data_IF_672425643235
#
_entry.id   IF_672425643235
#
_cell.length_a   1.000
_cell.length_b   1.000
_cell.length_c   1.000
_cell.angle_alpha   90.00
_cell.angle_beta   90.00
_cell.angle_gamma   90.00
#
_symmetry.space_group_name_H-M   'P 1'
#
loop_
_entity.id
_entity.type
_entity.pdbx_description
1 polymer ?
#
# COMPACT_ATOMS: atom_id res chain seq x y z
N UNK A 1 -48.98 0.78 -31.65
CA UNK A 1 -47.72 0.76 -32.24
C UNK A 1 -46.87 1.81 -32.32
N UNK A 2 -46.22 2.75 -31.59
CA UNK A 2 -44.81 2.14 -31.51
C UNK A 2 -43.95 2.40 -30.10
N UNK A 3 -44.16 1.62 -29.00
CA UNK A 3 -43.27 1.87 -28.42
C UNK A 3 -41.44 2.51 -28.49
N UNK A 4 -41.09 3.76 -28.58
CA UNK A 4 -39.48 3.70 -28.66
C UNK A 4 -38.90 3.88 -27.24
N UNK A 5 -38.58 2.35 -27.06
CA UNK A 5 -37.48 2.40 -25.49
C UNK A 5 -35.59 2.97 -26.19
N UNK A 6 -35.80 4.51 -25.48
CA UNK A 6 -34.34 4.42 -26.00
C UNK A 6 -33.65 4.10 -24.70
N UNK A 7 -32.82 2.80 -24.94
CA UNK A 7 -31.78 2.34 -24.10
C UNK A 7 -30.73 2.96 -24.01
N UNK A 8 -30.76 4.28 -22.86
CA UNK A 8 -29.08 4.65 -22.82
C UNK A 8 -28.07 3.66 -22.08
N UNK A 9 -27.29 3.29 -22.87
CA UNK A 9 -26.42 1.86 -22.41
C UNK A 9 -25.54 2.89 -21.31
N UNK A 10 -25.57 2.91 -20.19
CA UNK A 10 -24.75 3.83 -19.30
C UNK A 10 -23.09 2.67 -19.48
N UNK A 11 -22.32 3.59 -19.77
CA UNK A 11 -20.88 2.55 -19.52
C UNK A 11 -20.30 2.37 -18.64
N UNK A 12 -19.96 1.86 -17.43
CA UNK A 12 -19.53 1.83 -16.50
C UNK A 12 -18.36 1.49 -16.41
N UNK A 13 -17.57 2.45 -16.82
CA UNK A 13 -16.12 2.39 -16.89
C UNK A 13 -15.30 2.22 -15.74
N UNK A 14 -14.91 1.26 -14.98
CA UNK A 14 -14.41 0.57 -14.27
C UNK A 14 -13.43 0.88 -13.84
N UNK A 15 -13.39 1.87 -12.43
CA UNK A 15 -12.13 3.26 -11.86
C UNK A 15 -11.12 1.76 -11.40
N UNK A 16 -9.88 1.78 -12.55
CA UNK A 16 -8.88 1.12 -11.54
C UNK A 16 -8.11 1.63 -11.07
N UNK A 17 -8.28 1.40 -9.48
CA UNK A 17 -7.56 2.06 -8.56
C UNK A 17 -6.15 1.64 -8.63
N UNK A 18 -5.58 1.95 -9.14
CA UNK A 18 -4.13 2.45 -8.99
C UNK A 18 -3.13 2.32 -7.62
N UNK A 19 -2.86 1.73 -6.68
CA UNK A 19 -2.31 1.73 -5.77
C UNK A 19 -1.16 2.77 -5.95
N UNK A 20 -1.52 4.05 -5.76
CA UNK A 20 0.15 4.99 -5.92
C UNK A 20 1.27 4.48 -5.43
N UNK A 21 2.07 4.42 -6.14
CA UNK A 21 3.56 4.31 -5.80
C UNK A 21 4.07 5.52 -4.82
N UNK A 22 4.60 5.45 -3.66
CA UNK A 22 5.31 6.39 -2.63
C UNK A 22 6.20 7.36 -3.34
N UNK A 23 5.90 8.60 -2.72
CA UNK A 23 6.38 9.43 -3.99
C UNK A 23 8.14 9.87 -3.68
N UNK A 24 8.49 9.47 -2.98
CA UNK A 24 9.68 9.58 -2.65
C UNK A 24 10.72 8.09 -3.52
N UNK A 25 9.89 7.35 -4.01
CA UNK A 25 10.42 6.02 -4.95
C UNK A 25 9.63 6.35 -5.79
N UNK A 26 8.25 6.98 -6.47
CA UNK A 26 7.69 6.83 -7.64
C UNK A 26 8.70 6.98 -8.92
N UNK A 27 9.99 7.62 -8.75
CA UNK A 27 10.63 7.91 -9.91
C UNK A 27 11.26 6.62 -10.25
N UNK A 28 11.46 5.68 -9.09
CA UNK A 28 12.26 4.52 -9.69
C UNK A 28 11.31 3.74 -10.73
N UNK A 29 10.09 4.00 -10.90
CA UNK A 29 8.95 2.93 -12.11
C UNK A 29 9.35 3.66 -13.55
N UNK A 30 10.17 2.43 -13.79
CA UNK A 30 10.57 2.62 -15.76
C UNK A 30 11.84 1.99 -15.21
N UNK A 31 12.88 2.44 -14.07
CA UNK A 31 14.24 2.13 -14.06
C UNK A 31 14.78 0.55 -14.51
N UNK A 32 15.74 0.24 -14.72
CA UNK A 32 16.66 -1.04 -14.79
C UNK A 32 16.45 -1.70 -13.21
N UNK A 33 15.90 -2.78 -12.77
CA UNK A 33 15.67 -3.26 -11.36
C UNK A 33 17.24 -2.80 -10.18
N UNK A 34 18.45 -3.53 -11.35
CA UNK A 34 19.38 -3.86 -10.87
C UNK A 34 19.63 -2.14 -9.80
N UNK A 35 19.41 -1.21 -10.39
CA UNK A 35 19.48 0.38 -10.58
C UNK A 35 18.78 0.67 -9.35
N UNK A 36 17.51 0.37 -9.41
CA UNK A 36 16.59 0.47 -8.56
C UNK A 36 16.21 -0.12 -7.47
N UNK A 37 17.14 -1.02 -7.27
CA UNK A 37 17.06 -1.76 -6.23
C UNK A 37 18.28 -1.16 -5.29
N UNK A 38 19.44 -0.85 -5.69
CA UNK A 38 20.49 0.50 -5.15
C UNK A 38 19.93 1.49 -5.13
N UNK A 39 18.91 2.20 -5.53
CA UNK A 39 18.50 3.17 -4.58
C UNK A 39 17.00 2.98 -3.91
N UNK A 40 16.62 1.96 -3.88
CA UNK A 40 16.37 1.77 -2.69
C UNK A 40 16.66 1.66 -1.35
N UNK A 41 18.11 0.86 -1.88
CA UNK A 41 18.33 0.39 -0.53
C UNK A 41 19.18 1.87 -0.11
N UNK A 42 19.88 2.70 -0.81
CA UNK A 42 19.98 4.27 -0.16
C UNK A 42 19.09 4.71 0.16
N UNK A 43 17.66 4.61 -0.15
CA UNK A 43 16.67 5.70 0.13
C UNK A 43 16.02 4.85 1.97
N UNK A 44 17.26 4.11 2.39
CA UNK A 44 16.22 2.92 3.37
C UNK A 44 15.66 2.15 2.96
N UNK A 45 15.18 1.27 1.99
CA UNK A 45 13.87 0.27 2.57
C UNK A 45 15.10 -0.93 2.13
N UNK A 46 14.11 -1.82 3.04
CA UNK A 46 15.35 -3.24 2.89
C UNK A 46 14.18 -4.50 2.55
N UNK A 47 14.88 -5.23 1.48
CA UNK A 47 13.79 -6.15 1.13
C UNK A 47 13.44 -7.52 2.28
N UNK A 48 12.41 -7.76 2.72
CA UNK A 48 11.93 -8.17 4.04
C UNK A 48 11.19 -9.34 3.30
N UNK A 49 11.03 -10.08 2.12
CA UNK A 49 10.26 -10.81 1.77
C UNK A 49 10.60 -11.46 0.62
N UNK A 50 11.80 -11.52 -0.34
CA UNK A 50 12.12 -12.20 -1.57
C UNK A 50 11.18 -12.70 -2.40
N UNK A 51 9.86 -11.49 -2.29
CA UNK A 51 9.45 -11.36 -3.79
C UNK A 51 9.20 -9.84 -4.23
N UNK A 52 10.09 -9.33 -4.39
CA UNK A 52 10.36 -7.59 -4.45
C UNK A 52 9.79 -7.11 -3.36
N UNK A 53 9.52 -7.44 -2.14
CA UNK A 53 8.60 -6.67 -0.93
C UNK A 53 9.87 -6.12 -0.21
N UNK A 54 9.80 -4.66 -0.26
CA UNK A 54 10.32 -4.09 0.37
C UNK A 54 9.83 -3.14 2.07
N UNK A 55 10.91 -3.20 2.76
CA UNK A 55 10.65 -2.27 3.94
C UNK A 55 11.30 -1.36 4.36
N UNK A 56 10.48 0.20 4.62
CA UNK A 56 11.54 1.34 5.09
C UNK A 56 10.88 1.51 6.82
N UNK A 57 11.73 1.36 7.82
CA UNK A 57 11.49 1.04 9.01
C UNK A 57 11.22 2.73 9.54
N UNK A 58 11.63 3.82 9.12
CA UNK A 58 11.61 5.36 9.62
C UNK A 58 10.21 5.59 8.95
N UNK A 59 9.55 5.31 7.58
CA UNK A 59 8.99 5.62 7.20
C UNK A 59 7.40 5.04 7.62
N UNK A 60 7.59 3.67 7.97
CA UNK A 60 6.90 2.41 8.42
C UNK A 60 6.02 1.92 7.56
N UNK A 61 6.94 2.16 5.80
CA UNK A 61 6.09 2.19 4.49
C UNK A 61 6.71 0.09 4.19
N UNK A 62 5.53 -0.20 3.86
CA UNK A 62 5.72 -1.57 3.29
C UNK A 62 5.11 -0.93 1.91
N UNK A 63 6.35 -1.78 0.64
CA UNK A 63 6.12 -1.66 -0.95
C UNK A 63 6.09 -2.94 -1.30
N UNK A 64 5.37 -3.02 -2.38
CA UNK A 64 5.96 -4.46 -3.28
C UNK A 64 6.28 -3.96 -4.88
N UNK A 65 7.12 -4.26 -4.94
CA UNK A 65 7.75 -3.96 -6.86
C UNK A 65 6.79 -5.14 -7.75
N UNK A 66 6.71 -4.83 -8.60
CA UNK A 66 6.50 -5.76 -10.09
C UNK A 66 7.84 -5.61 -10.91
N UNK A 67 8.80 -6.63 -11.04
CA UNK A 67 9.81 -6.76 -12.20
C UNK A 67 8.92 -6.97 -13.02
N UNK A 68 8.88 -6.06 -14.67
CA UNK A 68 9.09 -6.80 -15.70
C UNK A 68 9.92 -6.51 -16.99
N UNK A 69 10.50 -7.20 -17.60
CA UNK A 69 11.67 -6.80 -18.81
C UNK A 69 12.33 -6.13 -18.20
N UNK A 70 12.57 -6.27 -16.78
CA UNK A 70 14.01 -6.44 -16.34
C UNK A 70 13.92 -5.03 -15.60
N UNK A 71 12.70 -4.40 -15.80
CA UNK A 71 12.58 -2.99 -14.76
C UNK A 71 11.43 -3.43 -14.07
N UNK A 72 11.56 -2.13 -12.96
CA UNK A 72 10.37 -1.45 -12.01
C UNK A 72 9.58 -0.99 -12.77
N UNK A 73 7.93 -2.35 -13.10
CA UNK A 73 6.74 -1.93 -13.67
C UNK A 73 5.99 -1.15 -13.09
N UNK A 74 5.72 -1.07 -11.77
CA UNK A 74 5.18 -0.33 -10.71
C UNK A 74 5.29 -0.52 -9.29
N UNK A 75 5.43 -0.20 -8.43
CA UNK A 75 5.43 0.04 -7.28
C UNK A 75 4.08 0.11 -6.16
N UNK A 76 3.74 -0.33 -5.23
CA UNK A 76 2.50 -0.42 -5.04
C UNK A 76 2.38 -0.69 -3.50
N UNK A 77 2.10 0.28 -2.61
CA UNK A 77 1.64 0.36 -1.06
C UNK A 77 0.79 -0.80 -0.58
N UNK A 78 1.93 -1.62 0.47
CA UNK A 78 0.57 -2.22 0.77
C UNK A 78 0.95 -1.92 2.09
N UNK A 79 -0.14 -3.37 3.16
CA UNK A 79 -0.11 -3.42 4.67
C UNK A 79 1.24 -3.40 5.57
N UNK A 80 1.81 -3.14 6.74
CA UNK A 80 2.37 -3.50 7.09
C UNK A 80 3.19 -4.85 7.13
N UNK A 81 1.97 -4.98 7.50
CA UNK A 81 1.94 -6.56 7.80
C UNK A 81 2.25 -7.78 6.54
N UNK A 82 2.19 -7.03 5.21
CA UNK A 82 3.01 -7.97 4.12
C UNK A 82 4.50 -7.84 4.47
N UNK A 83 5.10 -6.95 5.14
CA UNK A 83 6.77 -6.77 5.55
C UNK A 83 6.97 -7.70 6.98
N UNK A 84 5.89 -8.42 7.08
CA UNK A 84 6.38 -9.25 8.18
C UNK A 84 6.44 -8.04 9.88
N UNK A 85 5.49 -6.54 9.76
CA UNK A 85 5.66 -5.74 10.49
C UNK A 85 4.56 -5.99 11.25
N UNK A 86 4.10 -6.75 12.44
CA UNK A 86 2.53 -6.64 13.22
C UNK A 86 2.50 -5.13 12.85
N UNK A 87 1.34 -5.18 12.31
CA UNK A 87 0.13 -3.94 13.13
C UNK A 87 0.69 -3.43 14.58
N UNK A 88 1.76 -2.50 14.87
CA UNK A 88 1.81 -1.43 16.12
C UNK A 88 0.39 -0.81 15.86
N UNK A 89 -0.87 -1.86 15.97
CA UNK A 89 -2.17 -0.77 15.96
C UNK A 89 -2.33 -0.55 17.62
N UNK A 90 -1.54 1.07 17.26
CA UNK A 90 -2.53 1.76 18.18
C UNK A 90 -3.82 1.40 17.67
N UNK A 91 -4.33 0.70 17.68
CA UNK A 91 -5.30 0.71 17.49
C UNK A 91 -5.32 2.78 18.33
N UNK A 92 -6.07 3.10 18.06
CA UNK A 92 -6.33 4.63 17.59
C UNK A 92 -7.44 5.03 19.46
N UNK A 93 -6.51 4.54 20.60
CA UNK A 93 -7.61 4.51 21.82
C UNK A 93 -8.03 5.76 21.39
N UNK A 94 -9.69 5.74 21.92
CA UNK A 94 -10.06 7.46 21.57
C UNK A 94 -9.53 7.85 22.73
N UNK A 95 -9.13 9.47 22.25
CA UNK A 95 -8.68 10.72 23.72
C UNK A 95 -9.92 10.61 24.71
N UNK A 96 -10.71 10.20 24.93
CA UNK A 96 -11.82 10.21 26.13
C UNK A 96 -12.28 8.57 26.43
N UNK A 97 -11.18 7.55 26.26
CA UNK A 97 -11.20 6.22 26.73
C UNK A 97 -11.34 5.86 28.38
N UNK A 98 -12.19 5.59 28.90
CA UNK A 98 -11.99 5.16 30.23
C UNK A 98 -12.51 4.02 30.58
N UNK A 99 -11.69 3.35 31.84
CA UNK A 99 -12.10 1.91 32.56
C UNK A 99 -13.11 1.30 31.85
N UNK A 100 -14.17 2.20 31.58
CA UNK A 100 -15.51 1.31 31.50
C UNK A 100 -15.67 1.14 29.98
N UNK A 101 -14.53 1.20 29.14
CA UNK A 101 -14.94 1.54 27.53
C UNK A 101 -13.57 0.18 27.51
N UNK A 102 -12.41 -0.51 27.87
CA UNK A 102 -11.39 -1.03 27.90
C UNK A 102 -12.00 -2.14 27.60
N UNK A 103 -13.07 -2.84 28.07
CA UNK A 103 -14.13 -4.36 27.26
C UNK A 103 -14.55 -4.13 25.84
N UNK A 104 -14.68 -3.28 25.24
CA UNK A 104 -14.74 -2.82 23.93
C UNK A 104 -13.60 -2.67 23.08
N UNK A 105 -12.32 -1.93 23.91
CA UNK A 105 -11.07 -2.11 23.00
C UNK A 105 -10.22 -3.34 23.45
N UNK A 106 -10.35 -4.34 23.35
CA UNK A 106 -9.32 -4.84 23.87
C UNK A 106 -7.93 -4.34 22.92
N UNK A 107 -6.41 -4.01 24.09
CA UNK A 107 -5.40 -3.61 23.38
C UNK A 107 -5.30 -2.30 23.65
N UNK A 108 -5.89 -1.32 24.45
CA UNK A 108 -6.13 0.07 24.91
C UNK A 108 -5.69 -0.42 26.41
N UNK A 109 -4.61 0.86 26.90
CA UNK A 109 -4.71 0.52 28.19
C UNK A 109 -4.80 2.42 28.69
N UNK A 110 -5.09 2.60 29.50
CA UNK A 110 -5.32 4.01 30.07
C UNK A 110 -3.96 4.42 30.44
#
# INVERSE_FOLDING_TARGET
MRLTIAICLAVLVPLAAFAKSPSDIADLVGSRAAGAESEMQARGYVDVGGNNTWWNADKKQCVKVRVSQGRYASISQTKASSCGQKATGAMKCPPDLSQADLYKYPGCSL
#
